data_IF_148174369292
#
_entry.id   IF_148174369292
#
_cell.length_a   1.000
_cell.length_b   1.000
_cell.length_c   1.000
_cell.angle_alpha   90.00
_cell.angle_beta   90.00
_cell.angle_gamma   90.00
#
_symmetry.space_group_name_H-M   'P 1'
#
loop_
_entity.id
_entity.type
_entity.pdbx_description
1 polymer ?
#
# COMPACT_ATOMS: atom_id res chain seq x y z
N UNK A 1 -8.26 4.99 7.12
CA UNK A 1 -8.81 6.46 6.91
C UNK A 1 -8.02 7.53 7.97
N UNK A 2 -8.17 7.32 9.35
CA UNK A 2 -7.32 8.27 10.00
C UNK A 2 -5.84 8.69 9.84
N UNK A 3 -5.13 7.99 9.67
CA UNK A 3 -3.82 8.41 9.38
C UNK A 3 -3.66 9.63 8.37
N UNK A 4 -4.54 9.77 7.58
CA UNK A 4 -4.94 10.98 6.55
C UNK A 4 -4.63 12.25 7.47
N UNK A 5 -5.50 12.32 8.48
CA UNK A 5 -6.09 13.34 9.04
C UNK A 5 -4.86 13.33 10.16
N UNK A 6 -4.06 12.16 10.81
CA UNK A 6 -3.00 12.34 11.49
C UNK A 6 -1.94 13.13 10.56
N UNK A 7 -1.65 12.98 9.69
CA UNK A 7 -0.23 13.53 8.06
C UNK A 7 -0.99 14.83 8.10
N UNK A 8 -2.22 15.12 7.88
CA UNK A 8 -2.78 16.95 8.05
C UNK A 8 -2.17 17.88 9.01
N UNK A 9 -3.17 16.67 10.51
CA UNK A 9 -2.36 16.93 11.80
C UNK A 9 -1.00 17.79 12.03
N UNK A 10 -0.05 17.00 11.70
CA UNK A 10 1.10 17.13 11.78
C UNK A 10 1.68 18.27 10.42
N UNK A 11 1.45 18.74 9.92
CA UNK A 11 1.43 19.59 8.37
C UNK A 11 0.90 20.68 8.90
N UNK A 12 -0.39 20.49 9.32
CA UNK A 12 -1.08 21.84 9.93
C UNK A 12 -0.25 22.47 11.15
N UNK A 13 0.11 21.83 12.08
CA UNK A 13 1.05 21.69 13.47
C UNK A 13 2.69 22.18 13.08
N UNK A 14 3.43 21.73 12.23
CA UNK A 14 4.30 22.93 11.49
C UNK A 14 4.35 23.92 10.95
N UNK A 15 3.01 23.86 10.03
CA UNK A 15 3.26 25.20 9.40
C UNK A 15 2.95 26.19 10.45
N UNK A 16 1.31 25.72 11.79
CA UNK A 16 1.44 26.70 12.33
C UNK A 16 2.59 27.37 13.28
N UNK A 17 3.30 26.14 13.44
CA UNK A 17 4.92 26.46 14.38
C UNK A 17 6.26 27.27 14.05
N UNK A 18 5.54 27.38 12.26
CA UNK A 18 6.66 27.90 11.13
C UNK A 18 6.52 29.68 11.42
N UNK A 19 4.87 29.80 11.66
CA UNK A 19 4.22 31.05 11.49
C UNK A 19 4.42 31.75 12.84
N UNK A 20 4.37 30.99 14.20
CA UNK A 20 4.63 31.44 15.32
C UNK A 20 5.53 31.54 16.25
N UNK A 21 6.49 30.65 15.60
CA UNK A 21 7.74 31.05 16.60
C UNK A 21 8.99 30.47 15.11
N UNK A 22 8.93 31.03 13.82
CA UNK A 22 9.96 31.39 12.69
C UNK A 22 10.03 30.04 12.34
N UNK A 23 10.00 28.34 13.37
CA UNK A 23 10.62 27.51 12.92
C UNK A 23 9.96 26.56 12.93
N UNK A 24 9.81 25.73 11.64
CA UNK A 24 9.17 24.73 11.45
C UNK A 24 9.62 23.11 12.21
N UNK A 25 8.47 22.31 12.38
CA UNK A 25 9.37 21.01 13.17
C UNK A 25 10.14 20.49 12.21
N UNK A 26 11.51 19.68 12.31
CA UNK A 26 12.31 19.05 11.36
C UNK A 26 12.20 17.95 11.09
N UNK A 27 11.20 17.04 11.81
CA UNK A 27 10.85 16.54 11.58
C UNK A 27 9.48 16.20 10.68
N UNK A 28 8.82 16.79 10.68
CA UNK A 28 7.14 17.06 10.10
C UNK A 28 7.03 16.34 8.58
N UNK A 29 8.06 17.00 8.08
CA UNK A 29 8.10 16.60 6.81
C UNK A 29 8.40 14.97 6.60
N UNK A 30 9.06 14.48 7.18
CA UNK A 30 10.01 12.98 6.68
C UNK A 30 8.53 11.72 7.35
N UNK A 31 7.84 12.40 8.68
CA UNK A 31 6.70 11.84 9.29
C UNK A 31 5.73 11.71 8.65
N UNK A 32 5.39 12.86 7.86
CA UNK A 32 4.33 13.41 6.72
C UNK A 32 4.82 11.65 5.98
N UNK A 33 5.45 12.00 5.01
CA UNK A 33 6.18 10.84 3.98
C UNK A 33 6.05 9.44 4.84
N UNK A 34 6.04 9.01 5.78
CA UNK A 34 6.21 7.73 6.09
C UNK A 34 4.89 7.53 6.49
N UNK A 35 4.00 8.11 6.97
CA UNK A 35 2.62 8.21 7.29
C UNK A 35 1.75 7.77 5.45
N UNK A 36 2.38 8.74 5.11
CA UNK A 36 1.67 8.34 3.62
C UNK A 36 1.88 7.43 2.74
N UNK A 37 3.03 6.71 2.94
CA UNK A 37 3.76 5.30 2.35
C UNK A 37 3.15 4.15 3.15
N UNK A 38 2.88 4.64 4.55
CA UNK A 38 1.89 3.38 5.01
C UNK A 38 0.41 3.56 4.85
N UNK A 39 0.05 4.16 5.17
CA UNK A 39 -1.11 4.80 4.49
C UNK A 39 -1.76 4.15 3.13
N UNK A 40 -1.14 4.54 2.19
CA UNK A 40 -1.44 3.88 0.70
C UNK A 40 -1.20 2.21 0.81
N UNK A 41 0.27 1.86 1.25
CA UNK A 41 0.45 0.27 1.41
C UNK A 41 -0.34 -0.34 1.84
N UNK A 42 -1.06 0.15 3.35
CA UNK A 42 -2.16 -0.88 4.13
C UNK A 42 -3.35 -0.30 3.63
N UNK A 43 -3.62 0.92 2.80
CA UNK A 43 -4.91 0.98 2.18
C UNK A 43 -5.33 0.10 1.23
N UNK A 44 -3.76 0.11 0.44
CA UNK A 44 -4.09 -0.72 -1.27
C UNK A 44 -4.73 -2.10 -0.50
N UNK A 45 -4.27 -2.99 0.49
CA UNK A 45 -4.51 -4.11 0.60
C UNK A 45 -5.99 -4.20 0.79
N UNK A 46 -6.57 -3.01 1.65
CA UNK A 46 -7.97 -2.72 2.46
C UNK A 46 -8.66 -2.92 1.32
N UNK A 47 -8.64 -1.55 -0.04
CA UNK A 47 -9.37 -1.21 -1.06
C UNK A 47 -9.34 -1.92 -1.90
N UNK A 48 -8.30 -3.28 -2.11
CA UNK A 48 -8.65 -4.56 -2.69
C UNK A 48 -9.78 -5.48 -2.24
N UNK A 49 -10.14 -5.61 -1.01
CA UNK A 49 -10.78 -6.20 -0.22
C UNK A 49 -11.80 -5.73 -0.58
N UNK A 50 -12.54 -4.64 -0.69
CA UNK A 50 -13.44 -3.75 -1.16
C UNK A 50 -13.86 -3.74 -1.87
N UNK A 51 -13.02 -4.15 -3.06
CA UNK A 51 -13.29 -4.13 -4.46
C UNK A 51 -13.46 -2.33 -5.14
N UNK A 52 -12.77 -1.47 -4.55
CA UNK A 52 -12.33 -0.39 -4.53
C UNK A 52 -11.56 -0.06 -5.51
N UNK A 53 -10.41 -0.56 -5.16
CA UNK A 53 -9.40 -0.72 -6.26
C UNK A 53 -9.64 0.03 -7.30
N UNK A 54 -9.06 1.25 -7.92
CA UNK A 54 -9.88 1.30 -9.20
C UNK A 54 -9.32 0.58 -10.35
N UNK A 55 -10.29 0.66 -10.90
CA UNK A 55 -10.67 -0.77 -11.87
C UNK A 55 -11.07 0.06 -12.90
N UNK A 56 -10.40 -0.28 -14.34
CA UNK A 56 -11.37 0.67 -15.80
C UNK A 56 -12.39 -0.45 -16.07
N UNK A 57 -13.71 0.24 -16.01
CA UNK A 57 -14.82 -0.23 -16.17
C UNK A 57 -15.91 0.16 -17.04
N UNK A 58 -15.40 0.89 -18.44
CA UNK A 58 -15.76 1.28 -19.14
C UNK A 58 -16.39 0.32 -20.15
N UNK A 59 -15.29 -0.66 -20.64
CA UNK A 59 -16.04 -1.80 -21.58
C UNK A 59 -15.99 -3.01 -20.51
N UNK A 60 -15.23 -3.17 -19.31
CA UNK A 60 -15.64 -4.60 -18.30
C UNK A 60 -17.20 -4.60 -18.22
N UNK A 61 -17.81 -3.46 -17.60
CA UNK A 61 -18.89 -3.79 -17.40
C UNK A 61 -19.86 -4.49 -18.27
N UNK A 62 -19.23 -4.21 -19.18
CA UNK A 62 -20.32 -4.83 -19.98
C UNK A 62 -20.23 -5.94 -20.59
N UNK A 63 -19.32 -6.84 -20.02
CA UNK A 63 -18.91 -8.51 -19.88
C UNK A 63 -19.91 -9.28 -19.10
N UNK A 64 -20.10 -10.30 -19.83
CA UNK A 64 -20.82 -11.63 -18.91
C UNK A 64 -19.52 -12.09 -17.58
N UNK A 65 -20.50 -12.31 -16.63
CA UNK A 65 -19.75 -12.43 -15.70
C UNK A 65 -18.72 -13.43 -15.35
N UNK A 66 -18.57 -14.60 -16.58
CA UNK A 66 -18.11 -15.72 -16.49
C UNK A 66 -16.51 -14.93 -17.59
N UNK A 67 -16.70 -14.24 -18.35
CA UNK A 67 -15.72 -13.48 -19.04
C UNK A 67 -15.19 -12.43 -18.40
N UNK A 68 -15.56 -11.50 -17.28
CA UNK A 68 -14.98 -11.07 -16.53
C UNK A 68 -14.39 -11.58 -15.93
N UNK A 69 -14.54 -13.17 -15.36
CA UNK A 69 -13.78 -13.95 -13.93
C UNK A 69 -12.50 -14.33 -14.99
N UNK A 70 -12.84 -14.43 -15.89
CA UNK A 70 -11.47 -15.11 -17.19
C UNK A 70 -10.49 -13.94 -17.17
N UNK A 71 -10.24 -12.69 -16.92
CA UNK A 71 -10.19 -11.77 -17.57
C UNK A 71 -9.53 -11.35 -16.05
N UNK A 72 -10.19 -11.37 -15.17
CA UNK A 72 -9.61 -11.02 -13.87
C UNK A 72 -8.53 -12.05 -13.34
N UNK A 73 -8.65 -13.64 -13.51
CA UNK A 73 -8.21 -14.69 -13.03
C UNK A 73 -6.92 -14.47 -13.72
N UNK A 74 -6.93 -14.29 -15.18
CA UNK A 74 -5.95 -13.52 -16.17
C UNK A 74 -4.89 -12.71 -15.49
N UNK A 75 -5.19 -11.35 -15.28
CA UNK A 75 -4.71 -10.10 -15.05
C UNK A 75 -3.93 -10.39 -13.82
N UNK A 76 -5.04 -10.74 -12.66
CA UNK A 76 -4.27 -11.00 -10.91
C UNK A 76 -3.16 -11.50 -11.06
N UNK A 77 -2.47 -12.83 -12.31
CA UNK A 77 -1.40 -13.22 -12.13
C UNK A 77 -0.52 -12.53 -12.50
N UNK A 78 -0.45 -11.61 -13.32
CA UNK A 78 0.66 -10.42 -13.36
C UNK A 78 0.64 -9.61 -12.12
N UNK A 79 -0.35 -9.25 -11.49
CA UNK A 79 -0.42 -9.02 -10.11
C UNK A 79 0.12 -9.58 -9.43
N UNK A 80 0.43 -10.64 -8.65
CA UNK A 80 0.48 -11.58 -7.91
C UNK A 80 2.18 -11.78 -8.38
N UNK A 81 2.77 -11.65 -9.31
CA UNK A 81 4.47 -12.04 -10.10
C UNK A 81 4.81 -10.49 -9.74
N UNK A 82 3.69 -9.43 -10.07
CA UNK A 82 4.74 -8.14 -9.74
C UNK A 82 4.42 -7.87 -8.32
N UNK A 83 3.66 -8.32 -7.01
CA UNK A 83 3.61 -8.61 -5.56
C UNK A 83 4.83 -9.47 -4.87
N UNK A 84 5.35 -11.00 -5.93
CA UNK A 84 6.09 -11.32 -5.20
C UNK A 84 7.43 -11.04 -5.06
N UNK A 85 7.86 -10.10 -6.53
CA UNK A 85 9.28 -9.48 -6.86
C UNK A 85 9.42 -8.22 -6.07
N UNK A 86 8.10 -7.64 -6.09
CA UNK A 86 7.89 -6.30 -4.75
C UNK A 86 8.34 -6.64 -3.43
N UNK A 87 7.72 -7.73 -2.99
CA UNK A 87 7.97 -8.34 -1.51
C UNK A 87 9.54 -9.11 -1.37
N UNK A 88 9.73 -9.30 -2.24
CA UNK A 88 11.08 -9.86 -2.30
C UNK A 88 12.23 -8.76 -2.00
N UNK A 89 11.99 -7.62 -3.03
CA UNK A 89 12.52 -6.06 -2.88
C UNK A 89 12.43 -6.01 -1.53
N UNK A 90 11.47 -6.22 -0.73
CA UNK A 90 10.76 -5.48 0.13
C UNK A 90 11.88 -5.69 1.45
N UNK A 91 11.52 -7.12 1.63
CA UNK A 91 12.31 -7.76 2.25
C UNK A 91 14.07 -7.60 2.70
N UNK A 92 14.45 -7.85 1.29
CA UNK A 92 16.16 -7.33 1.40
C UNK A 92 15.82 -5.93 1.82
N UNK A 93 15.53 -4.73 1.19
CA UNK A 93 15.74 -3.63 1.63
C UNK A 93 15.71 -3.26 3.07
N UNK A 94 14.42 -4.12 3.73
CA UNK A 94 14.30 -3.72 5.10
C UNK A 94 15.26 -4.75 6.08
N UNK A 95 16.20 -5.84 5.72
CA UNK A 95 16.85 -6.16 6.10
C UNK A 95 18.24 -5.23 6.26
N UNK A 96 18.62 -4.88 4.95
CA UNK A 96 19.48 -4.25 4.78
C UNK A 96 19.35 -2.58 5.42
N UNK A 97 18.59 -1.69 5.67
CA UNK A 97 18.00 -1.09 6.27
C UNK A 97 18.04 -1.28 7.91
N UNK A 98 18.13 -2.59 8.68
CA UNK A 98 18.29 -3.33 9.84
C UNK A 98 19.61 -3.26 10.01
N UNK A 99 20.61 -4.09 9.36
CA UNK A 99 21.88 -4.13 9.34
C UNK A 99 22.78 -3.22 9.15
N UNK A 100 22.60 -2.65 8.46
CA UNK A 100 23.54 -1.31 8.02
C UNK A 100 22.93 0.02 8.66
N UNK A 101 21.69 0.04 9.74
CA UNK A 101 21.15 0.87 10.62
C UNK A 101 20.95 2.21 9.30
N UNK A 102 20.18 1.83 8.25
CA UNK A 102 20.42 3.29 7.25
C UNK A 102 19.46 4.28 8.09
N UNK A 103 19.68 5.38 7.71
CA UNK A 103 19.02 6.67 8.15
C UNK A 103 18.83 7.88 7.18
N UNK A 104 17.78 8.48 6.88
CA UNK A 104 17.68 9.23 6.06
C UNK A 104 18.64 10.36 5.62
N UNK A 105 18.91 10.79 4.49
CA UNK A 105 19.91 12.16 4.50
C UNK A 105 19.63 13.24 4.91
N UNK A 106 18.41 13.64 5.68
CA UNK A 106 17.86 14.71 5.98
C UNK A 106 18.25 14.89 7.75
N UNK A 107 17.77 16.27 7.87
CA UNK A 107 17.74 17.05 9.15
C UNK A 107 17.32 16.61 10.56
N UNK A 108 16.20 15.62 10.00
CA UNK A 108 16.25 14.91 10.85
C UNK A 108 16.76 13.60 11.22
N UNK A 109 16.83 12.90 10.40
CA UNK A 109 18.13 11.72 9.89
C UNK A 109 16.86 10.58 10.65
N UNK A 110 15.45 10.03 10.99
CA UNK A 110 15.13 9.15 11.35
C UNK A 110 15.72 7.56 10.75
N UNK A 111 15.65 6.35 11.36
CA UNK A 111 15.96 5.28 10.87
C UNK A 111 14.72 5.12 10.01
N UNK A 112 15.42 4.39 8.60
CA UNK A 112 14.25 3.91 8.08
C UNK A 112 14.05 2.15 8.13
N UNK A 113 14.27 1.44 8.76
CA UNK A 113 13.70 0.01 9.03
C UNK A 113 12.34 0.14 9.96
N UNK A 114 11.62 1.26 10.42
CA UNK A 114 10.52 0.96 11.12
C UNK A 114 9.57 0.94 10.03
N UNK A 115 9.55 1.82 8.97
CA UNK A 115 8.75 2.50 7.51
C UNK A 115 9.01 0.96 6.63
N UNK A 116 10.08 0.72 6.54
CA UNK A 116 10.48 -0.49 5.42
C UNK A 116 9.58 -1.68 6.11
N UNK A 117 9.31 -1.86 7.45
CA UNK A 117 9.13 -3.06 8.18
C UNK A 117 7.15 -3.10 7.52
N UNK A 118 6.90 -1.56 8.06
CA UNK A 118 5.02 -1.51 7.49
C UNK A 118 5.30 -1.53 6.07
N UNK A 119 5.91 -1.08 5.44
CA UNK A 119 5.84 -1.52 3.77
C UNK A 119 5.77 -2.90 3.39
N UNK A 120 6.71 -3.61 3.92
CA UNK A 120 6.59 -4.58 3.37
C UNK A 120 6.07 -5.72 3.90
N UNK A 121 5.24 -5.65 5.23
CA UNK A 121 4.25 -6.20 5.93
C UNK A 121 2.51 -5.58 5.03
N UNK A 122 2.43 -4.31 4.48
CA UNK A 122 1.42 -4.19 3.55
C UNK A 122 1.29 -4.88 2.47
N UNK A 123 2.68 -5.10 1.59
CA UNK A 123 2.73 -5.79 0.58
C UNK A 123 2.47 -6.80 0.65
N UNK A 124 2.65 -7.68 1.43
CA UNK A 124 2.35 -9.09 2.25
C UNK A 124 0.83 -8.84 2.55
N UNK A 125 0.26 -8.58 2.89
CA UNK A 125 -1.53 -8.45 3.00
C UNK A 125 -1.58 -8.17 1.81
N UNK A 126 -1.73 -7.62 0.77
CA UNK A 126 -1.73 -7.20 -0.66
C UNK A 126 -1.49 -8.42 -1.25
N UNK A 127 -0.73 -9.15 -1.05
CA UNK A 127 -0.32 -10.45 -1.85
C UNK A 127 -1.54 -11.35 -1.26
N UNK A 128 -1.93 -11.88 -0.17
CA UNK A 128 -3.06 -12.52 0.60
C UNK A 128 -4.16 -12.07 -0.28
N UNK A 129 -4.45 -10.73 -0.53
CA UNK A 129 -5.60 -10.21 -0.72
C UNK A 129 -6.02 -10.89 -1.87
N UNK A 130 -4.83 -10.40 -3.05
CA UNK A 130 -4.86 -10.84 -4.25
C UNK A 130 -4.64 -12.49 -4.12
N UNK A 131 -4.37 -12.85 -3.72
CA UNK A 131 -4.80 -14.64 -3.85
C UNK A 131 -5.99 -14.96 -3.69
N UNK A 132 -6.81 -14.62 -2.61
CA UNK A 132 -7.78 -14.70 -2.06
C UNK A 132 -9.11 -14.08 -3.44
N UNK A 133 -8.97 -13.14 -4.34
CA UNK A 133 -9.35 -12.59 -5.14
C UNK A 133 -8.94 -13.83 -6.13
N UNK A 134 -8.14 -14.27 -6.82
CA UNK A 134 -7.77 -15.39 -7.76
C UNK A 134 -8.55 -16.57 -7.27
N UNK A 135 -8.73 -16.78 -6.32
CA UNK A 135 -10.12 -18.02 -6.00
C UNK A 135 -11.24 -17.81 -5.68
N UNK A 136 -11.80 -16.39 -5.40
CA UNK A 136 -12.75 -16.27 -5.79
C UNK A 136 -13.47 -16.31 -6.95
N UNK A 137 -12.40 -15.90 -8.34
CA UNK A 137 -12.97 -15.74 -9.66
C UNK A 137 -12.68 -17.08 -10.19
N UNK A 138 -11.95 -18.08 -9.43
CA UNK A 138 -11.77 -19.00 -9.99
C UNK A 138 -12.86 -20.30 -9.93
N UNK A 139 -13.52 -20.14 -8.47
CA UNK A 139 -14.65 -20.34 -8.33
C UNK A 139 -15.76 -19.61 -8.77
N UNK A 140 -16.44 -18.46 -9.23
CA UNK A 140 -16.67 -18.07 -10.25
C UNK A 140 -17.45 -18.56 -11.85
N UNK A 141 -15.90 -18.87 -12.31
CA UNK A 141 -15.67 -19.49 -13.42
C UNK A 141 -16.21 -21.05 -12.90
N UNK A 142 -16.08 -21.51 -12.19
CA UNK A 142 -16.65 -22.94 -12.14
C UNK A 142 -18.05 -23.26 -11.69
N UNK A 143 -18.90 -21.76 -11.44
CA UNK A 143 -20.12 -21.66 -11.31
C UNK A 143 -20.53 -21.90 -9.84
N UNK A 144 -19.34 -22.01 -8.99
CA UNK A 144 -20.31 -22.37 -6.95
C UNK A 144 -19.62 -20.82 -6.79
N UNK A 145 -20.28 -20.02 -7.07
CA UNK A 145 -19.63 -18.55 -6.20
C UNK A 145 -19.18 -18.50 -4.68
N UNK A 146 -18.04 -17.94 -4.43
CA UNK A 146 -17.78 -18.13 -2.60
C UNK A 146 -17.83 -16.69 -2.04
N UNK A 147 -18.35 -16.09 -0.98
CA UNK A 147 -18.51 -15.13 -0.49
C UNK A 147 -17.23 -14.48 -0.08
#
# INVERSE_FOLDING_TARGET
MHLFFVMGGILLASTASRIILGTPFNWALEMSQFILSAYYLLGGAYTLQLNQHVRMDLFYGRLNARKQATIDAFTILFVIFYLVILFGGGLSSTEYAIKYGQKNYTAWGPPLWPIKVIMTTGIFLMLLQTISSLIKDIAIMRGKPIA
#
